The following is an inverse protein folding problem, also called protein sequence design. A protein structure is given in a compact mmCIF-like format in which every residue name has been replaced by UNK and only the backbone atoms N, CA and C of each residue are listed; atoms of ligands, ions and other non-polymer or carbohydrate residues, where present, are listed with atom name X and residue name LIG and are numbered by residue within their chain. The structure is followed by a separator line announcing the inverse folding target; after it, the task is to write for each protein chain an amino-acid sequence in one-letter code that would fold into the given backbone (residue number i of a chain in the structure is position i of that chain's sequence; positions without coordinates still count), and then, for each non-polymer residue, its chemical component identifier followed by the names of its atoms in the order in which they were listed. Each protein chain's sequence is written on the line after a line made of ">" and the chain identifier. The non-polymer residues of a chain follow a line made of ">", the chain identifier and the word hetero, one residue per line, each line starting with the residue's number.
data_IF_000513181874
#
_entry.id   IF_000513181874
#
_cell.length_a   1.000
_cell.length_b   1.000
_cell.length_c   1.000
_cell.angle_alpha   90.00
_cell.angle_beta   90.00
_cell.angle_gamma   90.00
#
_symmetry.space_group_name_H-M   'P 1'
#
loop_
_entity.id
_entity.type
_entity.pdbx_description
1 polymer ?
#
# COMPACT_ATOMS: atom_id res chain seq x y z
N UNK A 1 -13.22 -9.59 16.76
CA UNK A 1 -13.59 -11.11 17.07
C UNK A 1 -13.62 -11.36 18.28
N UNK A 2 -14.24 -12.16 18.71
CA UNK A 2 -14.49 -12.51 19.96
C UNK A 2 -15.06 -14.27 19.61
N UNK A 3 -14.28 -14.91 19.55
CA UNK A 3 -14.82 -16.61 20.11
C UNK A 3 -13.99 -17.43 20.56
N UNK A 4 -14.89 -17.88 21.19
CA UNK A 4 -13.49 -19.55 21.87
C UNK A 4 -12.23 -20.01 20.92
N UNK A 5 -11.39 -19.63 21.87
CA UNK A 5 -9.86 -19.74 21.37
C UNK A 5 -9.30 -18.94 20.04
N UNK A 6 -9.71 -17.49 19.84
CA UNK A 6 -9.67 -17.00 18.47
C UNK A 6 -9.08 -15.70 19.63
N UNK A 7 -7.54 -15.31 19.22
CA UNK A 7 -6.84 -14.16 19.76
C UNK A 7 -6.88 -13.01 18.57
N UNK A 8 -6.99 -11.90 19.21
CA UNK A 8 -6.68 -11.25 18.52
C UNK A 8 -6.35 -9.46 18.83
N UNK A 9 -4.82 -9.54 18.69
CA UNK A 9 -3.87 -8.52 19.42
C UNK A 9 -4.69 -7.32 18.72
N UNK A 10 -4.44 -5.77 19.53
CA UNK A 10 -4.17 -4.75 19.10
C UNK A 10 -3.02 -4.69 18.61
N UNK A 11 -3.04 -3.76 17.11
CA UNK A 11 -1.82 -3.56 16.87
C UNK A 11 -1.91 -2.00 16.14
N UNK A 12 -0.64 -1.25 16.54
CA UNK A 12 -0.39 -0.11 15.95
C UNK A 12 -0.74 0.32 14.48
N UNK A 13 -1.72 1.58 14.10
CA UNK A 13 -2.22 1.37 12.75
C UNK A 13 -2.02 3.21 12.52
N UNK A 14 -0.88 3.60 11.96
CA UNK A 14 -0.10 4.55 10.97
C UNK A 14 -1.08 5.92 10.80
N UNK A 15 -2.21 4.91 9.94
CA UNK A 15 -3.05 5.63 9.41
C UNK A 15 -4.30 6.55 10.39
N UNK A 16 -4.56 5.94 11.53
CA UNK A 16 -4.90 6.30 12.72
C UNK A 16 -4.12 7.07 13.34
N UNK A 17 -3.34 7.78 13.10
CA UNK A 17 -2.62 8.92 14.71
C UNK A 17 -3.44 9.70 14.75
N UNK A 18 -4.22 10.58 13.88
CA UNK A 18 -4.94 11.75 14.71
C UNK A 18 -5.93 11.10 15.75
N UNK A 19 -6.01 9.59 15.96
CA UNK A 19 -7.45 9.38 17.03
C UNK A 19 -6.71 9.20 17.99
N UNK A 20 -7.62 9.27 19.29
CA UNK A 20 -7.41 8.96 20.60
C UNK A 20 -7.04 7.45 20.43
N UNK A 21 -7.25 6.68 19.59
CA UNK A 21 -6.95 5.19 19.43
C UNK A 21 -6.50 4.78 18.29
N UNK A 22 -5.40 5.23 18.22
CA UNK A 22 -4.59 4.65 17.05
C UNK A 22 -3.98 3.57 17.01
N UNK A 23 -4.91 2.14 17.11
CA UNK A 23 -4.93 1.47 17.37
C UNK A 23 -6.30 0.19 16.25
N UNK A 24 -5.88 -0.88 15.42
CA UNK A 24 -6.82 -1.19 15.12
C UNK A 24 -6.65 -2.92 15.27
N UNK A 25 -7.55 -3.66 15.28
CA UNK A 25 -7.29 -5.30 15.05
C UNK A 25 -6.14 -6.07 14.57
N UNK A 26 -5.64 -6.80 15.10
CA UNK A 26 -4.19 -7.37 14.04
C UNK A 26 -4.88 -8.73 13.79
N UNK A 27 -3.87 -9.27 13.22
CA UNK A 27 -4.69 -10.58 12.18
C UNK A 27 -4.88 -11.81 13.35
N UNK A 28 -5.73 -12.71 13.33
CA UNK A 28 -6.37 -13.29 14.36
C UNK A 28 -5.31 -14.48 14.59
N UNK A 29 -5.07 -14.85 15.55
CA UNK A 29 -4.20 -16.35 16.05
C UNK A 29 -5.59 -17.47 16.35
N UNK A 30 -5.76 -18.79 16.04
CA UNK A 30 -6.74 -19.76 16.22
C UNK A 30 -5.70 -20.77 17.46
N UNK A 31 -6.47 -21.21 18.05
CA UNK A 31 -5.94 -22.45 18.87
C UNK A 31 -5.96 -23.64 17.90
N UNK A 32 -6.86 -23.51 16.96
CA UNK A 32 -7.09 -24.46 16.13
C UNK A 32 -6.61 -24.46 14.76
N UNK A 33 -5.44 -25.09 14.38
CA UNK A 33 -4.61 -24.75 12.91
C UNK A 33 -5.52 -24.97 11.80
N UNK A 34 -6.64 -25.93 11.50
CA UNK A 34 -7.30 -26.18 10.83
C UNK A 34 -8.82 -25.29 10.32
N UNK A 35 -9.02 -24.48 11.96
CA UNK A 35 -10.09 -23.58 11.51
C UNK A 35 -9.06 -22.70 11.11
N UNK A 36 -8.16 -21.98 11.72
CA UNK A 36 -7.49 -20.95 10.97
C UNK A 36 -7.17 -20.61 9.66
N UNK A 37 -6.78 -21.56 9.23
CA UNK A 37 -6.26 -22.27 7.17
C UNK A 37 -7.89 -22.28 6.90
N UNK A 38 -8.82 -22.36 7.57
CA UNK A 38 -10.07 -22.13 6.72
C UNK A 38 -10.35 -20.84 6.79
N UNK A 39 -10.31 -20.10 7.81
CA UNK A 39 -10.90 -18.87 7.97
C UNK A 39 -9.77 -17.66 7.07
N UNK A 40 -8.16 -18.06 7.11
CA UNK A 40 -7.06 -17.22 5.64
C UNK A 40 -7.84 -17.29 4.63
N UNK A 41 -8.25 -18.77 4.45
CA UNK A 41 -8.88 -19.02 3.12
C UNK A 41 -10.02 -18.23 2.33
N UNK A 42 -11.15 -18.20 3.49
CA UNK A 42 -12.42 -17.29 3.35
C UNK A 42 -11.92 -15.82 3.27
N UNK A 43 -10.72 -15.21 4.12
CA UNK A 43 -10.52 -14.12 3.88
C UNK A 43 -10.26 -13.79 2.63
N UNK A 44 -9.43 -14.78 2.14
CA UNK A 44 -8.60 -14.84 0.17
C UNK A 44 -9.84 -14.24 -0.88
N UNK A 45 -11.03 -15.50 -0.56
CA UNK A 45 -11.94 -15.20 -1.24
C UNK A 45 -12.75 -14.13 -0.81
N UNK A 46 -12.85 -13.67 0.35
CA UNK A 46 -13.73 -12.43 0.83
C UNK A 46 -12.95 -11.51 0.01
N UNK A 47 -11.87 -10.95 0.05
CA UNK A 47 -10.68 -9.77 -0.76
C UNK A 47 -10.92 -10.45 -2.25
N UNK A 48 -10.67 -11.73 -2.87
CA UNK A 48 -11.11 -11.82 -4.53
C UNK A 48 -12.05 -11.02 -4.87
N UNK A 49 -13.46 -11.53 -4.28
CA UNK A 49 -15.08 -11.13 -4.47
C UNK A 49 -14.92 -9.44 -4.49
N UNK A 50 -14.35 -8.94 -3.76
CA UNK A 50 -13.67 -6.97 -3.76
C UNK A 50 -13.07 -6.69 -4.71
N UNK A 51 -11.78 -7.96 -5.22
CA UNK A 51 -10.95 -6.96 -6.52
C UNK A 51 -12.09 -7.04 -7.61
N UNK A 52 -13.09 -8.61 -7.70
CA UNK A 52 -13.64 -8.93 -8.97
C UNK A 52 -15.10 -7.30 -9.09
N UNK A 53 -15.77 -7.31 -7.63
CA UNK A 53 -16.74 -5.77 -7.36
C UNK A 53 -16.01 -4.48 -7.96
N UNK A 54 -14.62 -4.15 -7.64
CA UNK A 54 -13.87 -3.06 -8.06
C UNK A 54 -13.73 -3.07 -9.74
N UNK A 55 -13.05 -4.44 -10.24
CA UNK A 55 -12.70 -4.33 -12.15
C UNK A 55 -14.23 -4.19 -12.55
N UNK A 56 -15.46 -4.75 -12.22
CA UNK A 56 -16.71 -4.61 -12.83
C UNK A 56 -17.44 -3.27 -12.21
N UNK A 57 -16.58 -2.56 -11.79
CA UNK A 57 -17.48 -1.30 -11.08
C UNK A 57 -17.44 -0.33 -12.02
N UNK A 58 -18.42 0.67 -12.09
CA UNK A 58 -17.81 1.94 -12.84
C UNK A 58 -16.91 2.77 -12.44
N UNK A 59 -16.53 2.83 -11.00
CA UNK A 59 -15.16 3.22 -10.70
C UNK A 59 -13.63 2.26 -10.62
N UNK A 60 -13.86 1.53 -11.48
CA UNK A 60 -12.62 0.77 -11.97
C UNK A 60 -11.65 1.76 -12.83
N UNK A 61 -12.21 2.54 -13.48
CA UNK A 61 -11.00 3.43 -14.27
C UNK A 61 -10.70 4.79 -12.97
N UNK A 62 -10.79 4.86 -12.36
CA UNK A 62 -10.11 5.70 -11.35
C UNK A 62 -9.52 5.39 -10.40
N UNK A 63 -9.55 3.96 -10.04
CA UNK A 63 -8.81 3.47 -8.76
C UNK A 63 -7.35 2.45 -9.37
N UNK A 64 -6.56 2.84 -8.40
CA UNK A 64 -5.35 2.29 -9.06
C UNK A 64 -4.69 1.47 -7.54
N UNK A 65 -4.39 0.60 -7.97
CA UNK A 65 -4.45 -0.87 -6.64
C UNK A 65 -3.01 -0.76 -6.53
N UNK A 66 -2.75 -0.46 -5.24
CA UNK A 66 -1.08 -0.84 -4.66
C UNK A 66 -1.15 -1.68 -3.74
N UNK A 67 0.35 -1.75 -3.16
CA UNK A 67 -0.03 -2.88 -1.41
C UNK A 67 -0.02 -4.13 -1.56
N UNK A 68 0.19 -4.49 -0.62
CA UNK A 68 0.15 -6.08 -0.37
C UNK A 68 0.33 -7.51 -1.15
N UNK A 69 -1.63 -6.93 -2.24
CA UNK A 69 -1.95 -7.78 -2.92
C UNK A 69 -1.22 -7.98 -4.62
N UNK A 70 -0.47 -6.73 -4.53
CA UNK A 70 0.35 -6.84 -5.90
C UNK A 70 1.70 -7.16 -5.20
N UNK A 71 2.22 -7.65 -4.42
CA UNK A 71 3.29 -8.54 -3.72
C UNK A 71 2.80 -9.60 -4.00
N UNK A 72 1.65 -10.19 -3.45
CA UNK A 72 1.08 -11.83 -3.44
C UNK A 72 1.03 -12.13 -5.17
N UNK A 73 0.53 -11.24 -5.86
CA UNK A 73 0.45 -11.39 -7.29
C UNK A 73 2.21 -11.46 -8.27
N UNK A 74 2.90 -10.66 -7.79
CA UNK A 74 3.99 -10.69 -8.25
C UNK A 74 5.24 -12.00 -7.52
N UNK A 75 5.23 -12.15 -6.12
CA UNK A 75 5.91 -13.03 -5.57
C UNK A 75 5.57 -14.76 -4.99
N UNK A 76 4.17 -14.59 -5.05
CA UNK A 76 3.83 -15.71 -4.45
C UNK A 76 3.69 -15.82 -3.02
N UNK A 77 4.14 -17.56 -2.98
CA UNK A 77 4.57 -17.86 -1.55
C UNK A 77 5.67 -17.05 -0.90
N UNK A 78 6.19 -16.19 -1.21
CA UNK A 78 7.53 -15.68 -1.03
C UNK A 78 7.02 -13.84 -0.06
N UNK A 79 5.79 -13.50 -0.73
CA UNK A 79 5.05 -12.41 -0.01
C UNK A 79 4.23 -12.49 0.93
N UNK A 80 4.28 -11.85 1.94
CA UNK A 80 3.28 -11.99 3.14
C UNK A 80 1.92 -12.13 2.55
N UNK A 81 1.09 -12.36 3.89
CA UNK A 81 -0.60 -12.69 3.70
C UNK A 81 -0.42 -11.00 3.05
N UNK A 82 -1.90 -11.20 2.38
CA UNK A 82 -2.02 -9.50 2.23
C UNK A 82 -3.06 -9.01 3.80
N UNK A 83 -3.54 -8.74 4.10
CA UNK A 83 -4.70 -7.77 5.44
C UNK A 83 -5.58 -6.93 4.69
N UNK A 84 -5.68 -6.06 3.04
CA UNK A 84 -5.89 -4.71 3.09
C UNK A 84 -5.93 -4.38 1.61
N UNK A 85 -6.98 -3.95 1.24
CA UNK A 85 -6.81 -3.49 -0.35
C UNK A 85 -6.47 -2.03 -0.45
N UNK A 86 -5.57 -1.43 -0.68
CA UNK A 86 -4.74 -0.22 -0.50
C UNK A 86 -5.17 0.51 -2.47
N UNK A 87 -6.15 1.56 -2.02
CA UNK A 87 -6.16 2.13 -3.88
C UNK A 87 -5.89 3.67 -3.47
N UNK A 88 -5.27 4.32 -4.91
CA UNK A 88 -5.28 5.75 -4.82
C UNK A 88 -6.51 6.03 -5.87
N UNK A 89 -6.94 7.18 -5.70
CA UNK A 89 -8.19 7.86 -6.29
C UNK A 89 -7.69 8.94 -7.58
N UNK A 90 -8.00 8.49 -8.54
CA UNK A 90 -8.00 9.42 -9.80
C UNK A 90 -9.15 9.78 -10.48
N UNK A 91 -9.06 11.24 -11.00
CA UNK A 91 -8.07 11.85 -11.09
C UNK A 91 -7.45 13.02 -9.51
N UNK A 92 -6.49 13.20 -8.88
CA UNK A 92 -6.03 13.98 -8.13
C UNK A 92 -7.23 15.25 -7.93
N UNK A 93 -8.47 15.82 -8.31
CA UNK A 93 -9.46 16.44 -8.06
C UNK A 93 -9.76 16.05 -7.54
N UNK A 94 -10.29 14.95 -7.54
CA UNK A 94 -11.55 14.18 -7.09
C UNK A 94 -11.26 14.29 -4.93
N UNK A 95 -11.74 14.94 -4.72
CA UNK A 95 -11.68 15.53 -2.73
C UNK A 95 -12.47 14.41 -2.28
N UNK A 96 -11.80 14.23 -0.70
CA UNK A 96 -12.94 13.55 0.31
C UNK A 96 -14.12 13.92 0.74
N UNK A 97 -14.22 14.95 0.43
CA UNK A 97 -15.83 15.28 0.79
C UNK A 97 -16.95 15.19 -0.52
N UNK A 98 -16.08 15.19 -2.01
CA UNK A 98 -16.58 14.93 -2.88
C UNK A 98 -17.68 13.79 -3.24
N UNK A 99 -19.30 14.18 -3.48
CA UNK A 99 -20.29 13.55 -3.39
C UNK A 99 -20.16 12.37 -4.21
N UNK A 100 -19.41 11.79 -5.45
CA UNK A 100 -18.79 10.86 -6.05
C UNK A 100 -18.14 9.71 -4.88
N UNK A 101 -17.56 10.62 -3.54
CA UNK A 101 -16.78 9.48 -2.69
C UNK A 101 -17.95 8.43 -1.81
N UNK A 102 -19.03 8.94 -1.62
CA UNK A 102 -20.02 8.31 -0.94
C UNK A 102 -20.67 7.71 -1.63
N UNK A 103 -20.79 7.68 -2.67
CA UNK A 103 -21.15 6.59 -4.55
C UNK A 103 -20.37 5.68 -4.14
N UNK A 104 -19.09 5.84 -4.74
CA UNK A 104 -17.59 4.75 -4.49
C UNK A 104 -17.84 3.96 -3.79
N UNK A 105 -18.02 4.13 -2.85
CA UNK A 105 -17.84 3.68 -0.91
C UNK A 105 -18.89 2.71 -0.86
N UNK A 106 -20.13 3.10 -1.03
CA UNK A 106 -22.02 2.60 -0.69
C UNK A 106 -21.68 1.58 -1.95
N UNK A 107 -21.33 1.88 -3.49
CA UNK A 107 -21.69 1.05 -4.34
C UNK A 107 -20.51 -0.05 -5.12
N UNK A 108 -18.72 0.03 -3.97
CA UNK A 108 -17.93 -0.90 -3.69
C UNK A 108 -19.00 -2.09 -2.83
N UNK A 109 -19.23 -1.88 -2.19
CA UNK A 109 -19.64 -2.57 -0.83
C UNK A 109 -20.92 -3.09 -1.34
N UNK A 110 -22.01 -3.02 -1.70
CA UNK A 110 -23.00 -3.41 -2.63
C UNK A 110 -23.02 -4.28 -3.23
N UNK A 111 -21.68 -3.74 -4.29
CA UNK A 111 -20.92 -4.66 -5.19
C UNK A 111 -20.39 -5.87 -5.17
N UNK A 112 -19.55 -6.33 -4.03
CA UNK A 112 -19.09 -6.96 -3.50
C UNK A 112 -20.18 -7.94 -2.69
N UNK A 113 -21.44 -7.31 -1.94
CA UNK A 113 -21.86 -7.91 -1.84
C UNK A 113 -22.55 -9.18 -2.72
N UNK A 114 -23.27 -8.16 -3.67
CA UNK A 114 -24.13 -9.06 -5.18
C UNK A 114 -22.88 -10.54 -5.86
N UNK A 115 -21.86 -10.25 -5.37
CA UNK A 115 -21.23 -11.25 -6.02
C UNK A 115 -20.28 -12.13 -5.09
N UNK A 116 -21.55 -11.95 -3.89
CA UNK A 116 -20.82 -13.28 -2.68
C UNK A 116 -21.11 -14.51 -3.15
N UNK A 117 -20.27 -15.58 -2.82
CA UNK A 117 -20.45 -16.91 -2.57
C UNK A 117 -20.37 -17.40 -1.26
N UNK A 118 -19.65 -18.48 -1.17
CA UNK A 118 -19.52 -19.37 0.19
C UNK A 118 -19.50 -17.95 1.36
N UNK A 119 -18.47 -16.97 1.06
CA UNK A 119 -17.75 -16.11 1.74
C UNK A 119 -19.10 -15.33 1.54
N UNK A 120 -20.18 -14.60 2.16
CA UNK A 120 -21.42 -13.14 2.29
C UNK A 120 -20.34 -12.14 2.76
N UNK A 121 -20.53 -11.02 1.84
CA UNK A 121 -20.38 -9.61 2.32
C UNK A 121 -21.57 -9.18 2.91
N UNK A 122 -20.99 -8.13 3.65
CA UNK A 122 -22.28 -7.60 4.58
C UNK A 122 -22.18 -6.12 4.14
N UNK A 123 -22.79 -5.50 3.13
CA UNK A 123 -22.61 -3.66 2.59
C UNK A 123 -23.94 -3.17 3.81
N UNK A 124 -24.53 -3.94 4.32
CA UNK A 124 -25.85 -3.41 5.23
C UNK A 124 -24.73 -3.00 6.99
N UNK A 125 -23.66 -3.35 6.67
CA UNK A 125 -22.56 -3.54 8.25
C UNK A 125 -21.62 -2.65 7.70
N UNK A 126 -21.17 -2.42 6.92
CA UNK A 126 -20.30 -1.69 6.32
C UNK A 126 -19.79 -0.32 7.59
N UNK A 127 -18.37 -0.26 7.91
CA UNK A 127 -18.04 1.10 8.74
C UNK A 127 -17.36 1.68 7.62
N UNK A 128 -17.18 3.28 8.30
CA UNK A 128 -16.19 3.94 7.08
C UNK A 128 -15.85 4.97 7.88
N UNK A 129 -14.37 4.93 7.79
CA UNK A 129 -13.53 6.22 8.91
C UNK A 129 -12.40 6.38 7.71
N UNK A 130 -12.41 7.77 8.53
CA UNK A 130 -10.98 8.68 7.90
C UNK A 130 -9.70 8.24 8.32
N UNK A 131 -9.30 7.79 7.58
CA UNK A 131 -7.92 7.98 7.56
C UNK A 131 -6.52 9.04 6.71
N UNK A 132 -5.16 9.22 7.05
CA UNK A 132 -4.67 9.74 7.11
C UNK A 132 -3.04 8.84 6.68
N UNK A 133 -2.87 9.64 5.45
CA UNK A 133 -1.77 8.74 4.85
C UNK A 133 -0.59 9.12 5.05
N UNK A 134 0.53 9.25 6.02
CA UNK A 134 2.05 10.19 5.77
C UNK A 134 1.39 11.00 6.73
N UNK A 135 0.20 11.22 7.63
CA UNK A 135 -0.17 13.01 8.13
C UNK A 135 -0.82 13.50 7.24
N UNK A 136 -0.43 13.27 5.95
CA UNK A 136 -0.75 14.32 5.57
C UNK A 136 -1.72 14.04 3.89
N UNK A 137 -1.82 12.81 3.59
CA UNK A 137 -2.72 12.81 2.46
C UNK A 137 -4.11 11.90 3.05
N UNK A 138 -5.37 13.03 2.43
CA UNK A 138 -6.43 12.26 3.26
C UNK A 138 -7.28 10.84 2.69
N UNK A 139 -7.64 10.19 3.39
CA UNK A 139 -8.66 9.17 2.79
C UNK A 139 -9.49 8.85 3.40
N UNK A 140 -10.57 7.57 2.82
CA UNK A 140 -11.17 6.86 3.78
C UNK A 140 -11.20 5.23 3.96
N UNK A 141 -11.51 4.64 5.02
CA UNK A 141 -11.15 3.37 4.83
C UNK A 141 -12.62 3.06 4.82
N UNK A 142 -13.19 2.06 3.99
CA UNK A 142 -14.51 1.16 4.17
C UNK A 142 -14.13 -0.33 5.06
N UNK A 143 -14.47 -0.42 5.75
CA UNK A 143 -14.20 -2.21 6.61
C UNK A 143 -15.62 -2.33 6.32
N UNK A 144 -15.37 -3.83 5.52
CA UNK A 144 -16.87 -5.04 4.92
C UNK A 144 -16.45 -6.10 5.82
N UNK A 145 -17.44 -6.05 6.60
CA UNK A 145 -17.50 -7.47 7.43
C UNK A 145 -17.99 -8.86 6.37
N UNK A 146 -17.52 -9.58 6.44
CA UNK A 146 -17.66 -11.19 5.95
C UNK A 146 -18.12 -12.20 7.25
N UNK A 147 -18.88 -12.99 6.64
CA UNK A 147 -19.58 -14.51 7.35
C UNK A 147 -19.56 -15.47 6.27
N UNK A 148 -18.63 -16.88 6.78
CA UNK A 148 -19.19 -18.03 6.14
C UNK A 148 -19.20 -19.39 7.03
N UNK A 149 -19.59 -20.36 6.58
CA UNK A 149 -20.29 -21.47 7.55
C UNK A 149 -19.61 -22.14 8.13
N UNK A 150 -19.63 -22.17 9.40
CA UNK A 150 -18.81 -22.33 10.93
C UNK A 150 -17.45 -21.89 10.83
N UNK A 151 -17.18 -20.59 10.56
CA UNK A 151 -16.17 -20.02 11.34
C UNK A 151 -17.12 -18.77 11.69
N UNK A 152 -15.92 -18.26 12.48
CA UNK A 152 -15.63 -16.72 13.04
C UNK A 152 -16.44 -15.39 11.95
N UNK A 153 -16.93 -14.64 12.18
CA UNK A 153 -17.18 -13.79 10.79
C UNK A 153 -15.58 -12.75 11.23
N UNK A 154 -15.17 -12.56 9.82
CA UNK A 154 -14.39 -11.35 9.82
C UNK A 154 -14.76 -10.12 8.61
N UNK A 155 -13.87 -9.18 8.90
CA UNK A 155 -13.30 -8.13 8.08
C UNK A 155 -12.32 -8.11 7.02
N UNK A 156 -12.91 -7.15 5.65
CA UNK A 156 -11.86 -6.88 4.77
C UNK A 156 -11.90 -5.32 4.77
N UNK A 157 -11.12 -4.66 4.60
CA UNK A 157 -10.30 -3.51 4.66
C UNK A 157 -10.00 -2.98 3.41
N UNK A 158 -10.63 -1.48 2.63
CA UNK A 158 -10.14 -0.85 2.14
C UNK A 158 -9.87 0.56 1.80
N UNK A 159 -8.88 0.94 1.60
CA UNK A 159 -8.18 1.90 1.92
C UNK A 159 -8.13 2.44 0.91
N UNK A 160 -9.12 4.07 0.51
CA UNK A 160 -8.60 4.87 -0.35
C UNK A 160 -7.92 6.56 -0.34
N UNK A 161 -6.95 6.51 -1.39
CA UNK A 161 -6.18 8.17 -0.67
C UNK A 161 -7.00 8.69 -2.07
N UNK A 162 -6.88 9.79 -1.43
CA UNK A 162 -7.66 11.04 -2.11
C UNK A 162 -6.24 12.13 -2.70
N UNK A 163 -6.34 13.11 -4.03
CA UNK A 163 -5.31 13.75 -3.52
C UNK A 163 -3.73 13.51 -3.77
N UNK A 164 -3.42 12.27 -4.01
CA UNK A 164 -2.24 11.70 -4.44
C UNK A 164 -1.81 11.87 -5.66
N UNK A 165 -0.98 12.58 -6.13
CA UNK A 165 -0.56 12.19 -7.31
C UNK A 165 0.44 10.99 -7.89
N UNK A 166 0.44 10.63 -8.85
CA UNK A 166 1.29 9.45 -9.43
C UNK A 166 2.27 9.92 -10.16
N UNK A 167 3.49 9.10 -9.63
CA UNK A 167 4.74 9.82 -10.13
C UNK A 167 5.19 9.29 -11.62
N UNK A 168 4.45 7.77 -11.77
CA UNK A 168 4.09 7.16 -12.88
C UNK A 168 2.89 6.97 -13.52
N UNK A 169 2.59 6.47 -14.75
CA UNK A 169 1.05 6.36 -15.12
C UNK A 169 0.93 4.80 -14.50
N UNK A 170 -0.35 4.77 -14.10
CA UNK A 170 -0.37 3.51 -13.81
C UNK A 170 -0.66 1.49 -14.89
N UNK A 171 -0.15 0.90 -14.79
CA UNK A 171 -0.51 -0.24 -15.77
C UNK A 171 -1.75 -0.85 -15.41
N UNK A 172 -1.69 -1.55 -16.33
CA UNK A 172 -3.09 -2.75 -16.31
C UNK A 172 -2.96 -4.12 -16.02
N UNK A 173 -3.33 -4.51 -14.72
CA UNK A 173 -2.50 -5.77 -14.24
C UNK A 173 -4.11 -6.67 -14.23
N UNK A 174 -3.97 -7.73 -14.80
CA UNK A 174 -4.36 -9.06 -14.53
C UNK A 174 -4.16 -9.58 -12.71
N UNK A 175 -4.61 -9.38 -11.96
CA UNK A 175 -4.30 -9.56 -10.57
C UNK A 175 -5.16 -10.83 -10.24
N UNK A 176 -3.81 -12.32 -9.69
CA UNK A 176 -4.77 -13.11 -9.87
C UNK A 176 -5.55 -13.24 -8.80
N UNK A 177 -6.04 -14.24 -8.70
CA UNK A 177 -7.11 -14.40 -7.31
C UNK A 177 -6.01 -14.97 -6.21
N UNK A 178 -6.73 -14.18 -4.60
CA UNK A 178 -5.53 -15.07 -3.95
C UNK A 178 -5.81 -16.43 -3.68
N UNK A 179 -7.03 -16.46 -3.42
CA UNK A 179 -8.06 -17.83 -3.32
C UNK A 179 -7.10 -19.44 -4.01
N UNK A 180 -5.85 -18.60 -5.26
CA UNK A 180 -5.76 -19.64 -5.99
C UNK A 180 -6.68 -20.51 -7.03
N UNK A 181 -7.59 -20.02 -7.02
CA UNK A 181 -9.22 -20.44 -8.01
C UNK A 181 -10.07 -19.17 -8.23
N UNK A 182 -10.08 -19.11 -9.59
CA UNK A 182 -11.48 -18.09 -10.62
C UNK A 182 -10.58 -17.28 -11.87
N UNK A 183 -11.32 -16.17 -11.63
CA UNK A 183 -10.37 -15.69 -12.79
C UNK A 183 -9.94 -14.05 -12.41
N UNK A 184 -8.90 -14.00 -12.77
CA UNK A 184 -7.95 -12.72 -12.55
C UNK A 184 -8.75 -11.34 -12.51
N UNK A 185 -8.78 -10.42 -11.69
CA UNK A 185 -9.27 -9.24 -11.63
C UNK A 185 -8.51 -8.18 -12.30
N UNK A 186 -8.94 -7.85 -13.94
CA UNK A 186 -8.10 -6.96 -14.26
C UNK A 186 -8.34 -5.47 -13.62
N UNK A 187 -7.04 -5.00 -13.58
CA UNK A 187 -7.44 -3.46 -12.40
C UNK A 187 -6.18 -2.82 -12.98
N UNK A 188 -6.56 -1.36 -12.80
CA UNK A 188 -5.27 -0.53 -13.11
C UNK A 188 -4.26 -0.41 -12.05
N UNK A 189 -3.06 -0.62 -11.68
CA UNK A 189 -2.16 -1.12 -10.73
C UNK A 189 -1.11 -0.33 -10.68
N UNK A 190 -0.84 -0.01 -9.57
CA UNK A 190 1.26 0.56 -9.49
C UNK A 190 2.07 -0.50 -10.80
N UNK A 191 3.14 -0.40 -10.59
CA UNK A 191 4.26 -1.50 -11.43
C UNK A 191 4.98 -1.90 -9.72
N UNK A 192 5.88 -2.45 -10.30
CA UNK A 192 7.05 -2.78 -9.47
C UNK A 192 7.76 -1.64 -8.99
N UNK A 193 8.24 -1.37 -10.01
CA UNK A 193 8.95 -0.10 -9.36
C UNK A 193 8.47 1.38 -9.08
N UNK A 194 7.40 1.56 -9.20
CA UNK A 194 6.37 2.61 -8.30
C UNK A 194 6.47 2.07 -7.11
N UNK A 195 6.01 1.00 -6.68
CA UNK A 195 6.00 0.77 -5.38
C UNK A 195 6.86 0.19 -4.80
N UNK A 196 8.33 0.11 -4.97
CA UNK A 196 9.60 -0.03 -4.69
C UNK A 196 9.56 1.57 -4.35
N UNK A 197 9.49 2.67 -4.98
CA UNK A 197 9.56 3.72 -4.32
C UNK A 197 8.53 4.25 -3.47
N UNK A 198 7.79 3.79 -3.50
CA UNK A 198 6.75 4.49 -2.05
C UNK A 198 7.24 3.79 -0.98
N UNK A 199 7.91 2.01 -0.98
CA UNK A 199 7.98 1.42 0.18
C UNK A 199 9.83 2.16 0.75
N UNK A 200 10.49 2.79 -0.04
CA UNK A 200 11.62 3.56 0.11
C UNK A 200 10.86 4.55 0.75
N UNK A 201 10.52 5.60 0.13
CA UNK A 201 9.24 6.64 0.58
C UNK A 201 9.23 6.56 2.38
N UNK A 202 8.27 5.66 2.33
CA UNK A 202 7.60 5.20 4.06
C UNK A 202 9.02 4.82 4.90
N UNK A 203 9.76 3.87 4.40
CA UNK A 203 10.28 3.27 5.44
C UNK A 203 11.60 5.11 5.56
N UNK A 204 11.90 6.18 4.79
CA UNK A 204 12.40 7.08 5.47
C UNK A 204 11.51 8.44 6.01
N UNK A 205 10.51 8.60 5.22
CA UNK A 205 9.69 9.40 5.82
C UNK A 205 8.47 9.07 7.20
N UNK A 206 8.43 7.71 7.28
CA UNK A 206 7.35 7.42 8.27
C UNK A 206 8.12 7.38 9.98
N UNK A 207 7.91 8.17 10.55
CA UNK A 207 8.87 8.27 12.10
C UNK A 207 8.88 6.96 13.08
N UNK A 208 7.98 6.00 12.31
CA UNK A 208 7.91 4.49 12.91
C UNK A 208 8.01 3.63 11.57
N UNK A 209 9.24 3.43 10.76
CA UNK A 209 9.46 2.41 9.94
C UNK A 209 9.13 1.34 10.64
N UNK A 210 8.06 0.57 9.61
CA UNK A 210 7.78 -0.77 9.78
C UNK A 210 8.45 -2.23 9.13
N UNK A 211 8.82 -3.41 9.69
CA UNK A 211 9.11 -4.05 9.42
C UNK A 211 8.62 -5.12 8.02
N UNK A 212 7.53 -4.89 8.36
CA UNK A 212 6.87 -5.16 6.66
C UNK A 212 7.20 -4.31 5.72
N UNK A 213 7.22 -3.42 6.14
CA UNK A 213 7.83 -2.21 4.65
C UNK A 213 9.33 -2.24 4.20
N UNK A 214 10.14 -2.69 5.04
CA UNK A 214 11.54 -3.18 4.79
C UNK A 214 11.70 -4.50 4.37
N UNK A 215 10.59 -5.54 4.72
CA UNK A 215 10.46 -6.81 3.70
C UNK A 215 10.26 -6.63 2.38
N UNK A 216 8.91 -5.82 2.32
CA UNK A 216 8.28 -5.91 1.39
C UNK A 216 9.30 -4.98 0.01
N UNK A 217 10.31 -3.82 0.54
CA UNK A 217 11.14 -3.35 -0.48
C UNK A 217 12.04 -4.13 -0.72
N UNK A 218 13.14 -5.20 0.08
CA UNK A 218 13.59 -6.11 -0.27
C UNK A 218 13.22 -6.76 -1.79
N UNK A 219 11.63 -7.52 -1.44
CA UNK A 219 11.47 -8.02 -2.65
C UNK A 219 11.20 -7.55 -3.89
N UNK A 220 11.40 -6.52 -3.65
CA UNK A 220 11.01 -5.50 -4.91
C UNK A 220 12.29 -5.14 -5.41
N UNK A 221 12.90 -4.82 -4.91
CA UNK A 221 14.54 -4.08 -4.91
C UNK A 221 15.28 -5.06 -5.70
N UNK A 222 15.05 -6.69 -5.37
CA UNK A 222 15.95 -7.61 -5.75
C UNK A 222 15.04 -8.28 -7.06
N UNK A 223 13.80 -7.70 -6.89
CA UNK A 223 13.57 -8.42 -8.50
C UNK A 223 13.38 -7.45 -9.62
N UNK A 224 13.52 -6.00 -9.41
CA UNK A 224 13.97 -5.06 -10.70
C UNK A 224 14.23 -4.30 -9.72
N UNK A 225 15.60 -3.54 -10.64
CA UNK A 225 16.03 -1.95 -10.81
C UNK A 225 14.81 -1.32 -10.02
N UNK A 226 15.29 0.23 -9.48
CA UNK A 226 14.59 1.44 -9.48
C UNK A 226 15.55 2.60 -10.31
N UNK A 227 14.73 3.71 -10.62
CA UNK A 227 15.70 4.66 -11.35
C UNK A 227 15.36 5.85 -10.51
N UNK A 228 16.67 6.28 -10.14
CA UNK A 228 16.79 7.57 -9.10
C UNK A 228 16.09 8.37 -9.63
N UNK A 229 15.32 9.00 -10.98
CA UNK A 229 14.79 10.09 -11.48
C UNK A 229 13.10 9.88 -10.77
N UNK A 230 12.39 7.93 -11.01
CA UNK A 230 10.90 7.83 -10.12
C UNK A 230 11.56 8.22 -8.87
N UNK A 231 12.54 7.20 -8.51
CA UNK A 231 12.63 7.45 -6.50
C UNK A 231 12.19 8.98 -6.29
N UNK A 232 12.97 10.28 -7.19
CA UNK A 232 13.12 11.31 -7.03
C UNK A 232 11.52 12.35 -7.29
N UNK A 233 10.76 11.82 -7.90
CA UNK A 233 9.53 11.95 -8.34
C UNK A 233 8.47 11.84 -6.95
N UNK A 234 8.45 10.81 -6.88
CA UNK A 234 7.91 10.53 -5.36
C UNK A 234 8.20 10.96 -4.02
N UNK A 235 9.56 11.43 -4.07
CA UNK A 235 9.98 12.24 -2.80
C UNK A 235 9.67 13.86 -3.24
N UNK A 236 9.84 14.38 -4.22
CA UNK A 236 9.51 15.89 -4.36
C UNK A 236 7.70 16.00 -4.57
N UNK A 237 7.06 14.54 -4.57
CA UNK A 237 5.62 14.87 -4.60
C UNK A 237 4.72 14.81 -3.29
N UNK A 238 5.58 14.11 -2.09
CA UNK A 238 5.69 14.01 -1.35
C UNK A 238 5.04 15.04 -0.01
N UNK A 239 6.27 15.73 -0.16
CA UNK A 239 6.97 17.09 0.77
C UNK A 239 7.63 17.68 0.56
N UNK A 240 7.08 19.33 0.15
CA UNK A 240 8.27 20.26 -0.08
C UNK A 240 9.48 20.48 0.40
N UNK A 241 9.77 19.97 1.65
CA UNK A 241 10.92 19.46 2.12
C UNK A 241 12.18 18.89 1.20
N UNK A 242 11.86 17.85 0.52
CA UNK A 242 12.48 17.23 -0.71
C UNK A 242 13.03 18.23 -1.39
N UNK A 243 12.16 19.33 -1.52
CA UNK A 243 12.73 20.25 -3.06
C UNK A 243 13.83 20.79 -2.45
N UNK A 244 14.48 21.10 -1.13
CA UNK A 244 15.78 21.52 -0.64
C UNK A 244 17.24 20.71 -0.56
N UNK A 245 17.23 19.16 -0.73
CA UNK A 245 18.09 18.60 -1.04
C UNK A 245 17.95 17.36 -1.45
N UNK A 246 19.15 16.70 -2.84
CA UNK A 246 18.67 15.16 -2.51
C UNK A 246 18.41 14.31 -1.71
N UNK A 247 17.71 13.40 -1.98
CA UNK A 247 17.80 11.94 -1.36
C UNK A 247 19.33 11.11 -2.28
N UNK A 248 20.19 10.74 -0.75
CA UNK A 248 21.36 10.16 -0.56
C UNK A 248 21.00 8.89 -0.12
N UNK A 249 22.25 7.77 -0.11
CA UNK A 249 21.95 6.40 0.54
C UNK A 249 21.92 6.70 1.70
N UNK A 250 22.58 7.28 2.86
CA UNK A 250 22.52 7.65 4.09
C UNK A 250 20.70 8.00 4.95
N UNK A 251 20.12 8.84 3.69
CA UNK A 251 18.78 9.02 4.18
C UNK A 251 17.97 7.38 4.20
N UNK A 252 18.49 6.63 3.14
CA UNK A 252 17.64 5.40 3.48
C UNK A 252 18.06 4.25 4.39
N UNK A 253 19.35 4.48 5.05
CA UNK A 253 20.14 3.42 5.78
C UNK A 253 19.93 3.99 7.37
N UNK A 254 19.71 5.16 7.61
CA UNK A 254 19.59 5.37 9.16
C UNK A 254 18.54 5.34 9.49
N UNK A 255 17.37 5.25 8.86
CA UNK A 255 16.12 4.64 9.15
C UNK A 255 16.03 3.02 9.46
N UNK A 256 16.53 2.24 8.74
CA UNK A 256 16.74 1.00 8.83
C UNK A 256 17.18 0.15 10.35
N UNK A 257 17.60 1.17 10.62
CA UNK A 257 18.66 1.30 12.35
C UNK A 257 17.56 0.49 13.32
N UNK A 258 16.26 1.79 12.97
CA UNK A 258 15.31 1.61 13.73
C UNK A 258 14.05 1.14 13.13
N UNK A 259 14.19 0.56 12.89
CA UNK A 259 12.95 -0.31 11.74
C UNK A 259 12.28 -1.21 13.27
N UNK A 260 10.74 -1.04 13.30
CA UNK A 260 9.92 -2.05 14.10
C UNK A 260 10.05 -3.69 13.77
N UNK A 261 10.86 -4.25 13.62
CA UNK A 261 11.33 -5.46 12.65
C UNK A 261 10.83 -6.63 14.06
N UNK A 262 11.04 -5.97 15.00
CA UNK A 262 10.75 -7.37 16.26
C UNK A 262 8.88 -7.45 16.48
N UNK A 263 8.06 -6.50 16.06
CA UNK A 263 6.88 -6.98 15.72
C UNK A 263 6.37 -7.68 14.63
N UNK A 264 7.57 -7.34 13.41
CA UNK A 264 6.80 -8.11 11.80
C UNK A 264 7.16 -9.64 12.51
N UNK A 265 8.48 -9.92 13.16
CA UNK A 265 8.98 -11.09 13.10
C UNK A 265 7.80 -12.18 14.20
N UNK A 266 6.71 -11.54 15.13
CA UNK A 266 6.20 -12.12 16.06
C UNK A 266 5.25 -13.07 15.18
N UNK A 267 4.45 -12.02 13.93
CA UNK A 267 3.68 -12.77 12.90
C UNK A 267 4.82 -13.41 11.68
N UNK A 268 6.13 -13.17 11.36
CA UNK A 268 6.55 -13.97 10.67
C UNK A 268 7.99 -14.66 11.02
N UNK A 269 8.01 -15.55 12.15
CA UNK A 269 9.10 -16.41 12.65
C UNK A 269 10.40 -16.38 12.18
N UNK A 270 10.09 -16.92 10.70
CA UNK A 270 11.00 -17.11 9.45
C UNK A 270 11.63 -16.58 9.15
N UNK A 271 11.63 -15.27 9.30
CA UNK A 271 12.49 -14.61 8.53
C UNK A 271 13.71 -14.09 9.32
N UNK A 272 14.52 -13.60 8.47
CA UNK A 272 15.97 -13.21 9.13
C UNK A 272 15.83 -12.05 10.40
N UNK A 273 17.17 -11.15 10.38
CA UNK A 273 17.23 -10.27 10.71
C UNK A 273 16.88 -8.53 10.09
N UNK A 274 16.40 -7.51 10.82
CA UNK A 274 16.74 -6.23 10.14
C UNK A 274 18.17 -5.81 9.68
N UNK A 275 18.76 -6.54 10.40
CA UNK A 275 20.38 -5.86 9.18
C UNK A 275 20.64 -6.58 8.28
N UNK A 276 20.21 -7.77 8.12
CA UNK A 276 20.41 -8.68 7.12
C UNK A 276 19.28 -8.10 6.19
N UNK A 277 18.68 -7.92 6.45
CA UNK A 277 17.35 -7.21 5.25
C UNK A 277 17.76 -5.79 4.66
N UNK A 278 18.35 -5.03 5.81
CA UNK A 278 18.84 -3.69 5.70
C UNK A 278 20.02 -3.96 4.80
N UNK A 279 21.19 -4.62 4.64
CA UNK A 279 21.89 -4.71 4.05
C UNK A 279 21.64 -5.39 2.57
N UNK A 280 20.59 -6.30 2.62
CA UNK A 280 20.07 -6.84 1.19
C UNK A 280 19.40 -5.34 0.65
N UNK A 281 18.97 -4.53 0.67
CA UNK A 281 17.77 -3.87 0.65
C UNK A 281 18.83 -2.56 -0.22
N UNK A 282 20.08 -2.27 0.87
CA UNK A 282 20.86 -1.22 0.39
C UNK A 282 21.79 -1.74 -1.06
N UNK A 283 22.06 -2.99 -0.94
CA UNK A 283 22.90 -3.60 -2.10
C UNK A 283 22.29 -3.64 -3.42
N UNK A 284 20.92 -3.86 -2.92
CA UNK A 284 19.81 -4.08 -4.21
C UNK A 284 19.60 -2.44 -4.75
N UNK A 285 19.49 -1.64 -3.86
CA UNK A 285 19.59 -0.03 -4.11
C UNK A 285 20.73 0.54 -4.94
N UNK A 286 22.13 -0.04 -4.64
CA UNK A 286 23.70 0.29 -5.08
C UNK A 286 23.36 0.98 -6.28
N UNK A 287 22.79 0.42 -7.52
CA UNK A 287 22.91 1.05 -9.18
C UNK A 287 21.52 2.30 -8.81
N UNK A 288 20.84 2.52 -8.06
CA UNK A 288 19.70 3.39 -8.09
C UNK A 288 20.46 4.84 -8.14
N UNK A 289 21.22 5.13 -6.85
CA UNK A 289 22.59 6.14 -6.43
C UNK A 289 23.90 6.24 -7.58
N UNK A 290 24.14 4.67 -8.43
CA UNK A 290 25.42 4.83 -8.79
C UNK A 290 26.32 4.99 -8.41
N UNK A 291 26.68 5.25 -7.19
CA UNK A 291 28.11 5.76 -6.60
C UNK A 291 28.27 7.37 -7.04
N UNK A 292 27.09 7.79 -7.27
CA UNK A 292 27.33 9.11 -7.31
C UNK A 292 27.37 10.13 -6.23
N UNK A 293 28.00 11.01 -6.50
CA UNK A 293 28.16 12.45 -5.04
C UNK A 293 26.96 12.70 -4.98
N UNK A 294 26.89 13.20 -3.59
CA UNK A 294 25.61 14.51 -4.12
C UNK A 294 25.56 15.62 -4.62
N UNK A 295 26.66 16.15 -4.99
CA UNK A 295 26.49 16.98 -6.10
C UNK A 295 25.73 16.63 -7.11
N UNK A 296 26.00 15.47 -7.89
CA UNK A 296 26.12 14.69 -9.28
C UNK A 296 24.51 14.24 -9.10
N UNK A 297 24.16 14.07 -7.55
CA UNK A 297 22.37 13.78 -7.57
C UNK A 297 21.86 14.87 -6.93
N UNK A 298 22.25 15.47 -6.91
CA UNK A 298 21.37 17.35 -6.88
C UNK A 298 21.20 17.69 -8.05
N UNK A 299 22.51 17.30 -8.96
CA UNK A 299 22.16 18.11 -10.56
C UNK A 299 20.76 16.87 -11.12
N UNK A 300 20.74 15.85 -10.98
CA UNK A 300 19.41 15.29 -11.08
C UNK A 300 17.83 15.39 -10.05
N UNK A 301 18.34 15.70 -9.01
CA UNK A 301 17.53 16.40 -8.47
C UNK A 301 16.72 17.49 -8.36
N UNK A 302 17.31 18.79 -8.77
CA UNK A 302 16.93 19.43 -9.11
C UNK A 302 17.37 20.11 -10.51
N UNK A 303 16.64 19.75 -11.00
CA UNK A 303 16.99 20.39 -12.92
C UNK A 303 16.91 21.77 -12.80
N UNK A 304 18.07 22.32 -13.64
CA UNK A 304 18.09 23.71 -13.84
C UNK A 304 16.54 24.16 -13.89
N UNK A 305 16.19 25.32 -13.69
CA UNK A 305 14.75 26.31 -13.76
C UNK A 305 15.00 26.13 -15.86
N UNK A 306 13.93 26.14 -16.08
CA UNK A 306 13.91 26.12 -17.54
C UNK A 306 13.89 27.48 -18.05
N UNK A 307 15.50 28.41 -17.75
CA UNK A 307 15.01 29.59 -18.13
C UNK A 307 13.93 30.13 -19.40
N UNK A 308 12.99 30.63 -19.24
CA UNK A 308 12.04 30.62 -19.70
C UNK A 308 13.09 32.32 -20.19
N UNK A 309 13.24 32.32 -21.81
CA UNK A 309 13.60 33.43 -22.51
C UNK A 309 12.38 34.49 -22.62
N UNK A 310 12.74 35.40 -21.30
CA UNK A 310 11.41 36.47 -22.03
C UNK A 310 12.32 37.10 -23.49
N UNK A 311 11.28 36.89 -24.57
CA UNK A 311 11.37 37.19 -25.70
C UNK A 311 11.04 38.89 -25.85
N UNK A 312 12.13 39.75 -25.00
CA UNK A 312 11.93 41.10 -25.08
C UNK A 312 11.79 41.55 -26.47
N UNK A 313 10.72 41.37 -26.88
CA UNK A 313 10.13 42.35 -28.14
C UNK A 313 9.90 44.02 -27.89
N UNK A 314 10.51 44.53 -28.27
CA UNK A 314 10.82 45.60 -27.91
C UNK A 314 10.13 46.44 -29.00
N UNK A 315 8.91 46.53 -28.59
CA UNK A 315 8.15 47.30 -29.97
C UNK A 315 8.20 49.03 -29.63
N UNK A 316 8.68 50.03 -30.67
CA UNK A 316 9.18 51.13 -30.97
C UNK A 316 7.78 51.61 -31.27
#
# INVERSE_FOLDING_TARGET
>A
MAGEGVVQRAVFDPSLRGYTKAMRAGDPEFADAATGARWYAARREALDTVLAAVAASPWAGHLVLRGSVLLTAWFGADAREPGDLDFIVTPTDWELDDPRTDGLLTGLAAAAERLSGTVRLHADRAVRDEIWTYDRVPGRRLVLPWSADGLPEGTVQLDFVFTEPLAAEPVRTAVPPLSGSGTPAELRTADRELSLAWKILWLVNDGFAQGKDLYDAVLLAESAPLRYELLRDVFLTSHPWWATRPLVTDDVAEPLERVEWDEFRKEHPQVGTAEEYGERLLAALAPTFGGRSEEELRAVWLPPESTTESDGTGAR
#
